data_IF_001976114308
#
_entry.id   IF_001976114308
#
_cell.length_a   1.000
_cell.length_b   1.000
_cell.length_c   1.000
_cell.angle_alpha   90.00
_cell.angle_beta   90.00
_cell.angle_gamma   90.00
#
_symmetry.space_group_name_H-M   'P 1'
#
loop_
_entity.id
_entity.type
_entity.pdbx_description
1 polymer ?
#
# COMPACT_ATOMS: atom_id res chain seq x y z
N UNK A 1 20.58 -4.61 -9.80
CA UNK A 1 19.51 -4.71 -11.35
C UNK A 1 18.23 -4.76 -11.06
N UNK A 2 17.05 -5.55 -10.32
CA UNK A 2 15.69 -5.41 -10.31
C UNK A 2 15.21 -4.24 -9.97
N UNK A 3 16.21 -3.25 -8.93
CA UNK A 3 15.68 -1.85 -8.88
C UNK A 3 15.85 -1.71 -9.75
N UNK A 4 17.29 -1.42 -10.30
CA UNK A 4 16.99 -0.62 -11.68
C UNK A 4 16.38 -1.09 -12.66
N UNK A 5 15.99 -2.20 -13.43
CA UNK A 5 15.05 -2.35 -13.79
C UNK A 5 13.33 -1.94 -13.78
N UNK A 6 13.18 -1.88 -12.46
CA UNK A 6 11.91 -1.37 -12.35
C UNK A 6 11.82 0.28 -12.61
N UNK A 7 12.86 0.87 -11.95
CA UNK A 7 13.04 1.95 -11.58
C UNK A 7 13.06 2.52 -13.66
N UNK A 8 13.76 1.61 -13.85
CA UNK A 8 13.79 2.26 -15.72
C UNK A 8 12.62 2.66 -16.41
N UNK A 9 11.47 1.93 -15.68
CA UNK A 9 10.10 2.09 -16.47
C UNK A 9 9.36 2.60 -15.25
N UNK A 10 9.58 3.75 -14.42
CA UNK A 10 8.72 4.82 -14.00
C UNK A 10 8.22 5.65 -14.91
N UNK A 11 7.00 6.12 -14.46
CA UNK A 11 5.93 6.68 -15.51
C UNK A 11 4.91 7.48 -14.41
N UNK A 12 4.38 8.48 -15.07
CA UNK A 12 3.54 9.25 -14.23
C UNK A 12 3.32 9.14 -12.55
N UNK A 13 4.59 9.32 -12.31
CA UNK A 13 5.06 8.75 -11.02
C UNK A 13 5.00 7.61 -10.43
N UNK A 14 4.69 6.84 -10.96
CA UNK A 14 4.60 5.28 -11.14
C UNK A 14 5.32 4.45 -11.42
N UNK A 15 5.59 3.35 -10.66
CA UNK A 15 6.24 1.59 -10.85
C UNK A 15 5.15 0.75 -11.31
N UNK A 16 5.25 -0.08 -12.49
CA UNK A 16 4.51 -0.85 -13.09
C UNK A 16 4.03 -2.17 -12.11
N UNK A 17 2.75 -2.59 -12.41
CA UNK A 17 2.66 -3.67 -11.86
C UNK A 17 2.90 -4.87 -12.83
N UNK A 18 2.57 -4.69 -14.30
CA UNK A 18 2.94 -5.79 -15.09
C UNK A 18 3.70 -5.60 -15.84
N UNK A 19 5.04 -5.75 -15.78
CA UNK A 19 6.67 -4.84 -16.54
C UNK A 19 6.61 -5.46 -17.92
N UNK A 20 6.05 -6.50 -18.15
CA UNK A 20 6.20 -6.68 -19.87
C UNK A 20 7.81 -6.66 -20.36
N UNK A 21 8.95 -7.20 -19.67
CA UNK A 21 10.45 -6.66 -19.83
C UNK A 21 10.60 -5.15 -20.46
N UNK A 22 9.53 -4.30 -19.79
CA UNK A 22 9.83 -2.67 -19.64
C UNK A 22 8.78 -2.46 -21.58
N UNK A 23 8.40 -3.30 -21.91
CA UNK A 23 7.93 -2.81 -23.55
C UNK A 23 6.28 -2.27 -23.67
N UNK A 24 5.69 -3.25 -22.69
CA UNK A 24 4.35 -2.69 -22.34
C UNK A 24 4.07 -2.81 -21.09
N UNK A 25 4.53 -1.95 -20.07
CA UNK A 25 4.29 -1.99 -19.01
C UNK A 25 2.54 -1.39 -18.31
N UNK A 26 2.28 -2.08 -17.64
CA UNK A 26 0.88 -2.00 -16.98
C UNK A 26 0.65 -0.56 -15.88
N UNK A 27 0.03 0.62 -15.46
CA UNK A 27 0.55 1.24 -14.76
C UNK A 27 -1.21 1.24 -14.07
N UNK A 28 -1.61 0.12 -13.53
CA UNK A 28 -3.02 0.15 -13.00
C UNK A 28 -2.62 -0.07 -11.45
N UNK A 29 -1.21 -0.20 -11.01
CA UNK A 29 -1.17 -0.30 -9.32
C UNK A 29 -0.45 1.24 -8.71
N UNK A 30 -1.17 1.10 -7.71
CA UNK A 30 -0.80 2.54 -6.66
C UNK A 30 0.32 2.62 -5.43
N UNK A 31 0.02 0.89 -5.21
CA UNK A 31 1.18 0.49 -4.09
C UNK A 31 2.72 -0.03 -4.70
N UNK A 32 2.40 -0.15 -6.07
CA UNK A 32 3.95 -0.69 -6.13
C UNK A 32 5.09 -0.13 -6.30
N UNK A 33 4.67 1.49 -6.19
CA UNK A 33 5.93 2.52 -6.57
C UNK A 33 6.45 2.65 -4.61
N UNK A 34 5.29 2.36 -3.48
CA UNK A 34 5.87 2.53 -2.26
C UNK A 34 6.09 1.42 -1.65
N UNK A 35 6.11 -0.03 -2.41
CA UNK A 35 6.72 -1.46 -2.17
C UNK A 35 8.19 -1.31 -2.83
N UNK A 36 8.42 -0.35 -4.19
CA UNK A 36 9.73 0.01 -4.80
C UNK A 36 10.42 0.91 -4.15
N UNK A 37 9.92 1.80 -3.70
CA UNK A 37 10.80 2.63 -2.36
C UNK A 37 11.25 2.27 -1.67
N UNK A 38 10.40 1.23 -1.14
CA UNK A 38 10.84 0.25 0.33
C UNK A 38 11.89 -0.34 0.31
N UNK A 39 11.69 -1.12 -1.29
CA UNK A 39 13.18 -2.07 -1.46
C UNK A 39 13.53 -1.55 -1.73
N UNK A 40 14.40 -0.38 -2.00
CA UNK A 40 15.39 0.93 -2.39
C UNK A 40 16.14 1.08 -1.19
N UNK A 41 14.96 1.32 0.02
CA UNK A 41 15.60 1.51 1.45
C UNK A 41 16.18 0.24 1.80
N UNK A 42 15.56 -0.48 1.95
CA UNK A 42 15.66 -1.83 2.52
C UNK A 42 17.41 -2.64 1.57
N UNK A 43 17.29 -1.53 0.41
CA UNK A 43 18.54 -2.83 0.05
C UNK A 43 20.54 -1.87 0.78
N UNK A 44 19.28 -0.33 0.73
CA UNK A 44 20.83 0.98 0.93
C UNK A 44 21.08 0.20 2.81
N UNK A 45 20.01 -0.01 3.38
CA UNK A 45 20.43 -0.48 5.05
C UNK A 45 21.04 -1.61 4.96
N UNK A 46 20.42 -2.97 4.23
CA UNK A 46 21.39 -4.21 4.15
C UNK A 46 22.82 -4.22 3.62
N UNK A 47 22.70 -3.38 2.85
CA UNK A 47 24.64 -2.97 2.24
C UNK A 47 24.90 -1.52 2.47
N UNK A 48 24.63 -0.90 3.12
CA UNK A 48 25.50 0.18 3.75
C UNK A 48 25.22 0.17 5.63
N UNK A 49 24.61 -0.34 5.56
CA UNK A 49 24.10 -0.23 7.02
C UNK A 49 23.94 1.34 7.76
N UNK A 50 24.82 1.79 8.54
CA UNK A 50 25.14 2.66 9.30
C UNK A 50 25.67 3.88 8.20
N UNK A 51 26.17 3.42 7.27
CA UNK A 51 27.39 4.47 6.31
C UNK A 51 26.30 5.45 5.47
N UNK A 52 25.47 6.30 6.17
CA UNK A 52 24.49 7.09 5.48
C UNK A 52 25.26 7.44 3.93
N UNK A 53 26.31 8.28 4.42
CA UNK A 53 27.11 8.82 2.54
C UNK A 53 27.02 7.72 1.94
N UNK A 54 27.79 6.53 2.18
CA UNK A 54 27.92 5.44 1.00
C UNK A 54 26.18 4.84 0.06
N UNK A 55 25.38 5.00 0.85
CA UNK A 55 24.09 4.98 0.31
C UNK A 55 23.64 6.34 -0.29
N UNK A 56 23.83 7.38 -0.08
CA UNK A 56 23.34 8.81 -0.76
C UNK A 56 24.02 8.57 -2.04
N UNK A 57 25.56 8.23 -2.04
CA UNK A 57 26.59 8.27 -3.09
C UNK A 57 26.02 6.91 -4.07
N UNK A 58 25.66 5.90 -3.22
CA UNK A 58 25.07 4.88 -4.30
C UNK A 58 23.63 5.31 -5.31
N UNK A 59 22.58 6.31 -4.42
CA UNK A 59 21.53 7.01 -5.08
C UNK A 59 21.76 7.98 -6.42
N UNK A 60 22.80 8.67 -5.75
CA UNK A 60 23.45 9.39 -6.96
C UNK A 60 24.28 9.02 -7.86
N UNK A 61 24.70 7.65 -7.79
CA UNK A 61 25.78 7.36 -8.66
C UNK A 61 25.23 6.26 -9.91
N UNK A 62 24.56 5.69 -9.21
CA UNK A 62 23.58 4.88 -9.99
C UNK A 62 22.52 5.02 -10.90
N UNK A 63 23.40 4.89 -12.19
CA UNK A 63 22.13 5.23 -13.56
C UNK A 63 21.21 3.97 -13.97
N UNK A 64 20.32 5.09 -13.85
CA UNK A 64 18.80 3.75 -14.92
C UNK A 64 18.55 4.77 -15.80
N UNK A 65 18.58 3.88 -16.94
CA UNK A 65 17.84 4.37 -18.24
C UNK A 65 16.37 4.76 -18.34
N UNK A 66 15.81 5.48 -18.57
CA UNK A 66 14.55 5.75 -19.05
C UNK A 66 13.84 5.21 -20.45
N UNK A 67 13.08 3.84 -20.29
CA UNK A 67 12.30 3.30 -21.03
C UNK A 67 11.05 4.54 -21.45
N UNK A 68 10.65 5.42 -20.22
CA UNK A 68 9.62 6.20 -20.64
C UNK A 68 10.39 7.51 -19.67
N UNK A 69 10.82 8.30 -20.44
CA UNK A 69 11.43 9.73 -20.18
C UNK A 69 10.04 10.72 -20.26
N UNK A 70 8.72 10.73 -20.90
CA UNK A 70 7.47 11.18 -20.72
C UNK A 70 6.62 10.18 -20.53
N UNK A 71 5.60 11.54 -20.62
CA UNK A 71 3.98 10.76 -20.35
C UNK A 71 3.27 11.23 -21.13
N UNK A 72 3.82 11.51 -22.74
CA UNK A 72 3.51 11.77 -23.65
C UNK A 72 3.45 10.05 -24.49
N UNK A 73 2.09 9.47 -24.93
CA UNK A 73 2.59 8.36 -25.53
C UNK A 73 3.17 8.23 -26.53
N UNK A 74 2.99 9.85 -27.11
CA UNK A 74 3.51 10.10 -28.94
C UNK A 74 4.86 10.24 -28.74
N UNK A 75 5.33 10.63 -27.57
CA UNK A 75 6.90 11.28 -28.02
C UNK A 75 7.91 10.51 -28.41
N UNK A 76 9.26 10.82 -28.59
CA UNK A 76 10.35 10.12 -28.95
C UNK A 76 10.89 9.76 -27.76
N UNK A 77 11.39 8.53 -27.75
CA UNK A 77 12.42 8.07 -26.33
C UNK A 77 13.67 8.17 -26.24
N UNK A 78 14.28 9.54 -26.89
CA UNK A 78 15.48 9.60 -26.51
C UNK A 78 16.20 8.77 -25.62
N UNK A 79 17.88 8.45 -25.31
CA UNK A 79 17.89 8.02 -24.65
C UNK A 79 18.19 8.69 -23.40
N UNK A 80 18.11 8.89 -22.35
CA UNK A 80 18.11 9.24 -21.08
C UNK A 80 18.30 9.07 -19.90
N UNK A 81 19.03 9.36 -18.80
CA UNK A 81 19.82 8.73 -17.49
C UNK A 81 19.43 9.03 -16.49
N UNK A 82 18.54 8.89 -15.49
CA UNK A 82 18.15 9.30 -14.31
C UNK A 82 19.34 8.49 -12.93
N UNK A 83 19.31 9.10 -11.98
CA UNK A 83 20.04 8.55 -10.89
C UNK A 83 18.72 7.82 -10.34
N UNK A 84 19.46 6.95 -9.48
CA UNK A 84 18.13 6.71 -8.29
C UNK A 84 18.06 7.71 -7.53
N UNK A 85 18.80 8.61 -7.08
CA UNK A 85 17.58 9.92 -6.94
C UNK A 85 17.12 10.34 -7.19
N UNK A 86 16.96 10.71 -8.15
CA UNK A 86 16.22 11.61 -9.32
C UNK A 86 14.92 10.52 -9.44
N UNK A 87 15.04 9.43 -9.78
CA UNK A 87 13.79 8.64 -9.74
C UNK A 87 12.93 8.24 -8.44
N UNK A 88 13.33 8.66 -6.81
CA UNK A 88 12.70 8.37 -5.81
C UNK A 88 11.88 9.84 -5.75
N UNK A 89 12.99 11.60 -6.50
CA UNK A 89 12.74 12.21 -6.30
C UNK A 89 11.13 12.26 -6.67
N UNK A 90 11.15 11.98 -8.08
CA UNK A 90 9.99 12.05 -9.20
C UNK A 90 8.91 11.66 -8.59
N UNK A 91 9.45 10.51 -8.07
CA UNK A 91 7.92 9.70 -7.18
C UNK A 91 7.83 10.56 -6.18
N UNK A 92 8.48 11.04 -5.51
CA UNK A 92 7.92 11.84 -4.21
C UNK A 92 6.91 13.27 -4.68
N UNK A 93 8.05 13.73 -5.64
CA UNK A 93 7.39 15.57 -6.51
C UNK A 93 5.72 14.91 -6.97
N UNK A 94 5.49 14.25 -7.89
CA UNK A 94 4.84 13.56 -8.54
C UNK A 94 3.75 13.06 -7.97
N UNK A 95 3.45 12.32 -6.59
CA UNK A 95 2.76 12.32 -6.03
C UNK A 95 1.89 13.47 -4.90
N UNK A 96 2.92 14.33 -4.38
CA UNK A 96 2.35 16.30 -3.55
C UNK A 96 2.27 16.59 -4.66
N UNK A 97 2.52 16.71 -5.84
CA UNK A 97 1.79 17.74 -7.02
C UNK A 97 0.42 17.71 -7.75
N UNK A 98 0.26 16.13 -7.56
CA UNK A 98 -0.96 15.26 -7.77
C UNK A 98 -0.57 14.40 -8.98
N UNK A 99 -1.58 13.37 -8.86
CA UNK A 99 -1.26 12.33 -10.77
C UNK A 99 -2.47 12.40 -11.12
N UNK A 100 -2.84 12.49 -12.34
CA UNK A 100 -4.07 12.13 -12.77
C UNK A 100 -3.78 11.97 -14.37
N UNK A 101 -3.94 10.57 -14.89
CA UNK A 101 -3.87 10.37 -16.15
C UNK A 101 -4.99 9.07 -16.82
N UNK A 102 -5.11 8.51 -18.12
CA UNK A 102 -5.43 7.45 -18.56
C UNK A 102 -4.74 5.98 -18.78
N UNK A 103 -4.89 5.37 -18.52
CA UNK A 103 -4.37 4.31 -19.21
C UNK A 103 -3.44 4.02 -20.57
N UNK A 104 -2.59 4.25 -21.14
CA UNK A 104 -2.40 4.06 -22.49
C UNK A 104 -2.85 2.87 -23.03
N UNK A 105 -3.50 3.04 -24.20
CA UNK A 105 -4.26 1.79 -25.11
C UNK A 105 -5.17 1.51 -24.31
N UNK A 106 -6.04 2.06 -23.01
CA UNK A 106 -7.26 1.70 -22.41
C UNK A 106 -8.13 1.15 -23.35
N UNK A 107 -8.62 0.15 -22.85
CA UNK A 107 -9.60 -0.43 -23.72
C UNK A 107 -9.76 -2.25 -24.01
N UNK A 108 -10.28 -2.80 -24.49
CA UNK A 108 -9.85 -4.49 -24.54
C UNK A 108 -8.56 -5.03 -24.68
N UNK A 109 -8.09 -4.18 -24.73
CA UNK A 109 -6.51 -4.23 -25.78
C UNK A 109 -5.59 -4.62 -24.39
N UNK A 110 -6.04 -4.15 -23.37
CA UNK A 110 -4.88 -3.74 -21.95
C UNK A 110 -5.75 -4.90 -20.85
N UNK A 111 -6.93 -4.47 -20.71
CA UNK A 111 -8.23 -5.78 -19.82
C UNK A 111 -9.59 -5.32 -20.42
N UNK A 112 -9.52 -6.96 -20.89
CA UNK A 112 -11.00 -7.35 -21.21
C UNK A 112 -12.18 -7.11 -19.99
N UNK A 113 -12.05 -6.84 -19.29
CA UNK A 113 -12.89 -6.73 -18.20
C UNK A 113 -13.21 -5.66 -17.37
N UNK A 114 -12.41 -4.75 -17.27
CA UNK A 114 -12.33 -3.68 -16.43
C UNK A 114 -13.10 -2.52 -17.40
N UNK A 115 -13.97 -1.99 -16.64
CA UNK A 115 -15.00 -0.82 -17.08
C UNK A 115 -14.24 0.63 -17.48
N UNK A 116 -14.70 1.34 -18.65
CA UNK A 116 -14.15 2.41 -19.04
C UNK A 116 -13.22 3.28 -18.52
N UNK A 117 -14.17 3.43 -16.70
CA UNK A 117 -13.96 4.28 -15.75
C UNK A 117 -12.37 3.79 -15.37
N UNK A 118 -12.38 2.38 -15.35
CA UNK A 118 -11.05 1.88 -14.31
C UNK A 118 -10.11 2.24 -14.69
N UNK A 119 -9.96 2.60 -15.98
CA UNK A 119 -8.51 2.56 -16.79
C UNK A 119 -8.39 4.49 -16.37
N UNK A 120 -8.95 5.69 -15.81
CA UNK A 120 -8.67 6.44 -15.29
C UNK A 120 -8.28 6.17 -13.66
N UNK A 121 -6.57 6.69 -13.74
CA UNK A 121 -5.87 6.73 -12.59
C UNK A 121 -5.32 7.76 -11.98
N UNK A 122 -6.01 8.20 -10.39
CA UNK A 122 -5.67 9.32 -9.88
C UNK A 122 -5.12 8.93 -8.56
N UNK A 123 -3.95 10.41 -7.71
CA UNK A 123 -4.16 10.18 -7.15
C UNK A 123 -3.76 11.82 -6.67
N UNK A 124 -3.71 12.58 -5.59
CA UNK A 124 -3.78 13.46 -4.98
C UNK A 124 -3.26 13.68 -3.47
N UNK A 125 -2.44 14.17 -3.22
CA UNK A 125 -1.71 14.72 -2.01
C UNK A 125 -3.15 15.74 -0.90
N UNK A 126 -3.42 15.45 -0.16
CA UNK A 126 -4.33 16.19 0.89
C UNK A 126 -3.28 17.26 1.69
N UNK A 127 -2.63 18.63 1.70
CA UNK A 127 -2.31 19.44 2.86
C UNK A 127 -2.22 19.47 3.70
N UNK A 128 -4.02 19.24 4.20
CA UNK A 128 -4.59 19.30 5.68
C UNK A 128 -3.76 18.09 6.55
N UNK A 129 -3.41 17.17 5.92
CA UNK A 129 -2.92 16.14 6.80
C UNK A 129 -1.54 15.19 6.30
N UNK A 130 -1.48 15.54 4.98
CA UNK A 130 -0.26 14.78 4.38
C UNK A 130 -0.42 13.08 3.11
N UNK A 131 -2.01 13.29 3.71
CA UNK A 131 -2.32 11.50 3.22
C UNK A 131 -2.29 11.85 1.41
N UNK A 132 -1.90 10.48 0.98
CA UNK A 132 -1.84 10.73 -0.50
C UNK A 132 -3.47 9.44 -0.87
N UNK A 133 -4.06 10.59 -1.55
CA UNK A 133 -5.95 9.67 -1.87
C UNK A 133 -5.29 9.33 -3.27
N UNK A 134 -5.95 8.26 -3.44
CA UNK A 134 -5.88 7.65 -5.04
C UNK A 134 -6.96 6.24 -4.85
N UNK A 135 -6.96 6.17 -6.62
CA UNK A 135 -8.02 5.36 -7.26
C UNK A 135 -9.62 5.98 -7.28
N UNK A 136 -10.66 5.22 -7.25
CA UNK A 136 -11.76 4.88 -7.53
C UNK A 136 -12.45 3.88 -6.93
N UNK A 137 -13.86 3.97 -7.14
CA UNK A 137 -14.91 2.58 -7.47
C UNK A 137 -14.93 1.89 -8.26
N UNK A 138 -13.84 2.12 -9.32
CA UNK A 138 -13.89 1.69 -10.64
C UNK A 138 -12.51 0.80 -10.87
N UNK A 139 -11.35 1.15 -10.10
CA UNK A 139 -10.07 0.02 -10.14
C UNK A 139 -9.54 -0.41 -8.92
N UNK A 140 -7.94 -0.89 -9.33
CA UNK A 140 -7.91 -2.37 -8.53
C UNK A 140 -6.20 -1.51 -8.28
N UNK A 141 -6.51 -0.38 -7.46
CA UNK A 141 -4.90 0.49 -7.36
C UNK A 141 -4.15 -0.23 -6.03
N UNK A 142 -4.50 -1.07 -5.65
CA UNK A 142 -3.87 -2.04 -4.87
C UNK A 142 -3.90 -3.71 -4.52
N UNK A 143 -2.66 -4.85 -4.23
CA UNK A 143 -2.79 -5.82 -4.28
C UNK A 143 -3.78 -6.47 -3.85
N UNK A 144 -5.29 -5.75 -3.12
CA UNK A 144 -6.15 -6.74 -3.20
C UNK A 144 -7.23 -5.93 -4.64
N UNK A 145 -6.48 -6.75 -5.69
CA UNK A 145 -6.30 -6.24 -6.93
C UNK A 145 -7.87 -7.15 -8.00
N UNK A 146 -8.67 -8.06 -7.46
CA UNK A 146 -9.44 -8.50 -8.15
C UNK A 146 -10.69 -7.97 -8.75
N UNK A 147 -10.36 -7.72 -10.18
CA UNK A 147 -11.63 -7.14 -11.13
C UNK A 147 -12.46 -8.38 -11.55
N UNK A 148 -13.99 -7.90 -10.84
CA UNK A 148 -14.94 -8.80 -11.96
C UNK A 148 -15.23 -9.37 -13.07
N UNK A 149 -15.38 -10.58 -13.82
CA UNK A 149 -15.36 -11.02 -14.78
C UNK A 149 -16.32 -11.57 -15.38
N UNK A 150 -17.82 -11.62 -14.79
CA UNK A 150 -18.91 -12.35 -14.88
C UNK A 150 -19.68 -11.41 -15.55
N UNK A 151 -20.30 -11.41 -16.40
CA UNK A 151 -21.47 -11.17 -17.08
C UNK A 151 -22.93 -11.82 -16.87
N UNK A 152 -22.53 -12.88 -16.08
CA UNK A 152 -24.02 -13.91 -16.45
C UNK A 152 -24.33 -13.46 -14.57
N UNK A 153 -23.52 -12.92 -13.64
CA UNK A 153 -23.70 -12.89 -12.79
C UNK A 153 -23.46 -11.48 -12.34
N UNK A 154 -23.38 -10.41 -13.30
CA UNK A 154 -23.18 -8.92 -13.12
C UNK A 154 -21.92 -8.21 -12.84
N UNK A 155 -20.71 -9.02 -12.34
CA UNK A 155 -19.55 -8.50 -12.01
C UNK A 155 -18.43 -8.14 -12.59
N UNK A 156 -19.02 -8.09 -13.94
CA UNK A 156 -18.28 -7.58 -15.47
C UNK A 156 -17.70 -5.92 -15.01
N UNK A 157 -16.31 -5.79 -14.92
CA UNK A 157 -16.02 -4.55 -14.57
C UNK A 157 -16.07 -4.05 -13.45
N UNK A 158 -16.61 -4.68 -12.69
CA UNK A 158 -16.77 -4.14 -11.23
C UNK A 158 -15.26 -4.54 -9.86
N UNK A 159 -14.86 -3.70 -9.39
CA UNK A 159 -13.97 -4.24 -8.82
C UNK A 159 -14.44 -4.94 -7.09
N UNK A 160 -13.92 -6.00 -6.97
CA UNK A 160 -14.36 -6.54 -5.62
C UNK A 160 -13.94 -6.00 -4.34
N UNK A 161 -12.81 -5.33 -4.50
CA UNK A 161 -12.41 -5.14 -3.25
C UNK A 161 -11.76 -3.24 -3.96
N UNK A 162 -12.51 -2.36 -4.57
CA UNK A 162 -11.79 -1.27 -4.47
C UNK A 162 -11.39 -0.98 -3.06
N UNK A 163 -10.14 -0.50 -3.05
CA UNK A 163 -9.73 0.02 -2.20
C UNK A 163 -9.00 1.52 -2.47
N UNK A 164 -10.07 2.75 -2.73
CA UNK A 164 -9.60 4.32 -2.92
C UNK A 164 -9.65 5.04 -1.89
N UNK A 165 -9.23 5.91 -2.05
CA UNK A 165 -8.63 6.66 -0.91
C UNK A 165 -7.45 6.76 -0.69
N UNK A 166 -7.44 7.08 1.24
CA UNK A 166 -5.69 6.80 1.92
C UNK A 166 -5.67 5.38 2.51
N UNK A 167 -5.01 4.76 1.89
CA UNK A 167 -4.76 2.58 2.29
C UNK A 167 -3.89 3.05 3.24
N UNK A 168 -3.79 2.16 3.63
CA UNK A 168 -3.11 2.20 5.41
C UNK A 168 -1.81 1.93 5.16
N UNK A 169 -1.33 0.40 3.95
CA UNK A 169 0.02 0.51 3.98
C UNK A 169 0.41 1.33 2.87
N UNK A 170 0.09 2.42 2.10
CA UNK A 170 0.69 3.05 1.32
C UNK A 170 1.04 4.27 1.65
N UNK A 171 0.16 4.84 3.19
CA UNK A 171 0.39 5.60 4.12
C UNK A 171 1.49 5.41 5.30
N UNK A 172 1.80 3.92 5.61
CA UNK A 172 2.90 3.65 5.86
C UNK A 172 3.93 3.31 5.21
N UNK A 173 4.46 3.39 3.90
CA UNK A 173 5.56 3.15 3.07
C UNK A 173 5.55 4.81 2.71
N UNK A 174 4.39 5.34 2.50
CA UNK A 174 4.67 7.02 2.27
C UNK A 174 5.63 7.55 3.31
N UNK A 175 5.55 7.07 4.54
CA UNK A 175 5.75 7.94 5.41
C UNK A 175 7.54 7.32 5.62
N UNK A 176 8.10 6.09 5.76
CA UNK A 176 9.03 5.02 6.00
C UNK A 176 9.83 6.25 4.88
N UNK A 177 9.31 6.14 3.83
CA UNK A 177 10.54 7.07 2.58
C UNK A 177 10.54 8.23 2.71
N UNK A 178 9.43 9.00 3.80
CA UNK A 178 9.75 10.75 4.21
C UNK A 178 10.87 10.41 4.87
N UNK A 179 10.62 9.87 5.97
CA UNK A 179 11.37 9.74 7.28
C UNK A 179 12.99 9.55 6.59
N UNK A 180 12.96 8.33 5.59
CA UNK A 180 14.33 8.09 4.74
C UNK A 180 15.05 8.78 4.20
N UNK A 181 13.81 9.64 3.10
CA UNK A 181 14.71 11.01 2.31
C UNK A 181 15.57 11.71 3.39
N UNK A 182 14.27 12.52 4.52
CA UNK A 182 15.06 13.27 5.12
C UNK A 182 16.44 12.98 5.82
N UNK A 183 16.30 12.07 6.53
CA UNK A 183 17.69 11.28 7.18
C UNK A 183 18.56 11.45 6.35
N UNK A 184 18.40 11.14 5.05
CA UNK A 184 19.78 10.86 4.05
C UNK A 184 20.04 12.55 3.78
N UNK A 185 19.09 13.06 3.54
CA UNK A 185 19.30 14.66 3.33
C UNK A 185 20.67 15.69 4.02
N UNK A 186 20.50 15.12 5.27
CA UNK A 186 21.77 15.33 6.48
C UNK A 186 22.83 14.84 5.89
N UNK A 187 22.85 14.09 4.72
CA UNK A 187 24.23 13.51 4.38
C UNK A 187 24.49 13.60 2.63
N UNK A 188 23.31 14.47 2.07
CA UNK A 188 23.63 14.98 0.41
C UNK A 188 22.78 14.51 -0.25
N UNK A 189 21.49 13.87 0.31
CA UNK A 189 20.21 13.38 -0.51
C UNK A 189 19.50 15.11 -0.89
N UNK A 190 18.95 15.40 -2.26
CA UNK A 190 18.64 16.58 -2.49
C UNK A 190 17.31 16.95 -1.71
N UNK A 191 17.29 17.47 -0.77
CA UNK A 191 16.15 17.75 -0.37
C UNK A 191 15.22 19.27 -0.42
N UNK A 192 15.10 19.20 -2.07
CA UNK A 192 13.80 20.73 -2.25
C UNK A 192 12.54 20.66 -2.00
N UNK A 193 12.06 21.52 -1.45
CA UNK A 193 11.00 21.69 -0.89
C UNK A 193 10.08 21.47 -1.79
N UNK A 194 8.91 20.91 -2.27
CA UNK A 194 7.41 20.83 -2.75
C UNK A 194 6.54 21.33 -2.71
N UNK A 195 5.63 21.53 -3.87
CA UNK A 195 4.89 22.38 -3.86
C UNK A 195 3.77 21.62 -3.55
N UNK A 196 2.30 21.12 -2.90
CA UNK A 196 1.53 20.46 -2.79
C UNK A 196 0.48 21.17 -2.68
N UNK A 197 0.25 22.59 -2.70
CA UNK A 197 -1.29 23.39 -3.08
C UNK A 197 -0.42 24.53 -3.12
N UNK A 198 -1.42 25.92 -3.34
CA UNK A 198 -1.33 27.08 -3.94
C UNK A 198 -0.53 27.40 -2.70
N UNK A 199 -1.01 27.18 -1.43
CA UNK A 199 -0.44 27.55 -0.37
C UNK A 199 0.55 27.23 0.91
N UNK A 200 0.28 25.79 0.07
CA UNK A 200 1.63 24.82 1.05
C UNK A 200 2.94 24.17 -0.01
N UNK A 201 4.03 24.07 0.89
CA UNK A 201 5.36 23.79 0.49
C UNK A 201 5.91 22.96 1.41
N UNK A 202 6.72 21.87 1.32
CA UNK A 202 6.89 21.17 2.17
C UNK A 202 8.40 20.43 1.69
N UNK A 203 9.32 20.19 2.49
CA UNK A 203 10.50 19.69 2.74
C UNK A 203 9.78 18.07 3.08
N UNK A 204 10.83 17.18 2.91
CA UNK A 204 10.68 15.29 3.37
C UNK A 204 10.01 15.68 4.74
N UNK A 205 10.69 16.34 5.85
CA UNK A 205 10.59 15.96 7.05
C UNK A 205 9.03 16.37 7.45
N UNK A 206 8.88 17.96 6.84
CA UNK A 206 7.68 18.89 7.17
C UNK A 206 6.26 17.60 6.54
N UNK A 207 6.47 17.01 5.42
CA UNK A 207 5.21 16.28 5.00
C UNK A 207 5.12 14.95 6.05
N UNK A 208 6.40 14.51 5.88
CA UNK A 208 6.38 13.15 7.07
C UNK A 208 5.84 13.77 8.58
N UNK A 209 6.42 14.83 8.97
CA UNK A 209 5.30 15.42 10.27
C UNK A 209 4.11 15.44 9.75
N UNK A 210 3.95 15.96 9.20
CA UNK A 210 2.24 16.37 8.65
C UNK A 210 1.42 14.57 8.87
N UNK A 211 1.65 13.54 8.40
CA UNK A 211 1.19 12.45 8.59
C UNK A 211 1.24 12.17 9.55
N UNK A 212 2.35 12.14 10.55
CA UNK A 212 2.73 11.39 11.83
C UNK A 212 1.57 12.26 12.60
N UNK A 213 1.34 13.41 12.69
CA UNK A 213 0.41 14.58 13.61
C UNK A 213 -1.17 13.50 12.61
N UNK A 214 -1.19 13.07 12.40
CA UNK A 214 -2.75 13.32 11.60
C UNK A 214 -3.34 11.69 11.22
N UNK A 215 -1.99 10.71 11.78
CA UNK A 215 -2.02 9.71 11.21
C UNK A 215 -3.37 8.71 12.22
N UNK A 216 -3.29 8.71 13.86
CA UNK A 216 -3.43 8.89 15.19
C UNK A 216 -5.76 9.07 14.44
N UNK A 217 -5.58 9.85 14.64
CA UNK A 217 -6.65 10.60 14.40
C UNK A 217 -7.72 10.38 13.48
N UNK A 218 -7.37 9.97 12.17
CA UNK A 218 -7.35 9.48 11.21
C UNK A 218 -7.87 8.13 10.93
N UNK A 219 -7.19 7.25 11.53
CA UNK A 219 -7.61 5.67 11.25
C UNK A 219 -7.43 4.96 12.14
N UNK A 220 -7.76 5.64 13.74
CA UNK A 220 -7.96 4.96 14.64
C UNK A 220 -9.41 5.02 14.81
N UNK A 221 -9.62 3.55 15.42
CA UNK A 221 -11.34 3.44 15.78
C UNK A 221 -11.34 2.72 17.03
N UNK A 222 -11.52 3.70 18.51
CA UNK A 222 -11.01 3.59 19.85
C UNK A 222 -11.56 2.46 20.15
N UNK A 223 -11.30 1.49 21.20
CA UNK A 223 -11.91 0.81 22.29
C UNK A 223 -12.41 0.72 23.02
N UNK A 224 -12.77 2.24 23.25
CA UNK A 224 -13.70 2.64 24.28
C UNK A 224 -14.94 3.66 23.32
N UNK A 225 -16.18 3.54 23.11
CA UNK A 225 -17.34 4.44 22.50
C UNK A 225 -17.39 5.86 23.46
N UNK A 226 -16.47 6.17 24.59
CA UNK A 226 -16.06 7.36 25.58
C UNK A 226 -15.22 7.98 24.26
N UNK A 227 -14.30 7.61 23.81
CA UNK A 227 -13.44 8.44 23.24
C UNK A 227 -13.51 8.78 21.63
N UNK A 228 -14.83 8.51 21.02
CA UNK A 228 -15.09 8.87 19.72
C UNK A 228 -15.07 10.32 19.05
N UNK A 229 -15.19 10.96 20.10
CA UNK A 229 -14.78 12.33 19.55
C UNK A 229 -13.57 12.91 19.71
N UNK A 230 -12.50 11.95 19.96
CA UNK A 230 -10.87 12.99 20.05
C UNK A 230 -10.53 11.99 18.45
N UNK A 231 -11.12 11.09 17.64
CA UNK A 231 -11.03 10.72 16.53
C UNK A 231 -11.86 10.61 15.59
N UNK A 232 -11.49 10.99 14.19
CA UNK A 232 -12.15 11.51 12.60
C UNK A 232 -13.01 10.02 12.46
N UNK A 233 -14.01 9.33 12.91
CA UNK A 233 -14.97 8.48 13.27
C UNK A 233 -16.55 8.99 12.79
N UNK A 234 -17.25 7.68 11.47
CA UNK A 234 -18.56 8.22 11.74
C UNK A 234 -19.26 6.55 12.44
N UNK A 235 -19.63 6.59 13.00
CA UNK A 235 -20.34 5.63 14.38
C UNK A 235 -21.91 5.18 13.26
N UNK A 236 -22.08 5.31 11.88
CA UNK A 236 -22.94 4.41 11.01
C UNK A 236 -22.26 3.55 10.69
N UNK A 237 -21.21 3.54 10.37
CA UNK A 237 -19.80 2.41 9.89
C UNK A 237 -18.99 1.82 10.53
N UNK A 238 -18.81 1.84 11.66
CA UNK A 238 -18.30 1.20 12.50
C UNK A 238 -18.80 0.16 12.75
N UNK A 239 -18.26 -1.36 12.86
CA UNK A 239 -18.52 -2.87 12.39
C UNK A 239 -17.81 -2.91 13.96
N UNK A 240 -16.43 -3.00 14.03
CA UNK A 240 -15.51 -3.60 15.14
C UNK A 240 -14.46 -2.18 15.45
N UNK A 241 -14.12 -2.26 17.19
CA UNK A 241 -13.59 -1.10 17.83
C UNK A 241 -12.19 -1.70 18.11
N UNK A 242 -11.14 -0.91 18.69
CA UNK A 242 -9.50 -1.17 19.19
C UNK A 242 -8.77 -1.51 17.72
N UNK A 243 -9.75 -0.98 16.56
CA UNK A 243 -9.18 -1.39 15.36
C UNK A 243 -8.15 0.07 14.47
N UNK A 244 -7.46 -0.15 13.62
CA UNK A 244 -7.04 0.82 12.40
C UNK A 244 -8.34 0.15 10.99
N UNK A 245 -8.52 1.55 10.63
CA UNK A 245 -9.02 1.59 9.52
C UNK A 245 -8.11 0.83 8.57
N UNK A 246 -9.31 0.07 7.40
CA UNK A 246 -8.29 -0.24 6.24
C UNK A 246 -7.91 0.74 5.30
N UNK A 247 -8.83 1.81 5.14
CA UNK A 247 -8.51 2.94 4.22
C UNK A 247 -8.90 4.18 5.22
N UNK A 248 -9.18 5.39 4.56
CA UNK A 248 -9.48 6.77 4.83
C UNK A 248 -10.13 7.76 3.63
N UNK A 249 -11.45 7.96 3.76
CA UNK A 249 -11.85 8.77 2.43
C UNK A 249 -12.01 8.10 1.57
N UNK A 250 -12.45 6.82 0.96
CA UNK A 250 -13.11 6.04 0.26
C UNK A 250 -14.80 6.52 -0.39
N UNK A 251 -14.59 6.50 -1.58
CA UNK A 251 -16.12 6.69 -1.97
C UNK A 251 -16.98 6.12 -1.29
N UNK A 252 -17.10 4.73 -0.78
CA UNK A 252 -17.77 4.18 0.04
C UNK A 252 -17.07 3.83 1.04
N UNK A 253 -17.93 5.27 1.96
CA UNK A 253 -17.17 5.00 3.63
C UNK A 253 -17.63 3.91 4.18
N UNK A 254 -18.42 2.98 4.17
CA UNK A 254 -18.25 1.59 4.80
C UNK A 254 -16.92 0.43 4.52
N UNK A 255 -16.35 0.86 3.72
CA UNK A 255 -15.16 -0.06 3.48
C UNK A 255 -14.08 0.97 3.75
N UNK A 256 -13.46 2.00 4.63
CA UNK A 256 -12.72 2.17 5.28
C UNK A 256 -12.74 1.33 6.63
N UNK A 257 -13.85 1.12 7.38
CA UNK A 257 -14.04 0.55 8.82
C UNK A 257 -13.49 -0.88 8.74
N UNK A 258 -13.42 -1.79 7.19
CA UNK A 258 -13.50 -3.39 7.08
C UNK A 258 -12.00 -3.65 7.93
N UNK A 259 -12.00 -4.38 8.95
CA UNK A 259 -11.21 -4.86 9.76
C UNK A 259 -10.03 -5.80 8.39
N UNK A 260 -9.20 -5.30 8.15
CA UNK A 260 -8.09 -6.23 7.20
C UNK A 260 -6.79 -6.45 7.69
N UNK A 261 -5.90 -7.45 7.33
CA UNK A 261 -4.55 -7.12 7.74
C UNK A 261 -3.33 -6.03 7.27
N UNK A 262 -3.97 -5.66 6.19
CA UNK A 262 -3.28 -4.36 5.76
C UNK A 262 -2.11 -3.34 6.96
N UNK A 263 -2.97 -3.23 7.66
CA UNK A 263 -2.09 -2.33 8.64
C UNK A 263 -0.65 -2.40 9.43
N UNK A 264 -0.77 -4.34 9.51
CA UNK A 264 0.80 -4.78 9.58
C UNK A 264 1.57 -4.29 8.53
N UNK A 265 1.31 -3.77 7.88
CA UNK A 265 2.46 -3.43 6.55
C UNK A 265 2.63 -1.85 7.34
N UNK A 266 1.86 -1.17 7.83
CA UNK A 266 2.18 0.14 8.23
C UNK A 266 3.04 -0.01 9.59
N UNK A 267 2.09 -0.84 10.08
CA UNK A 267 2.90 -0.70 11.82
C UNK A 267 4.50 -1.30 11.56
N UNK A 268 4.97 -2.26 10.52
CA UNK A 268 6.80 -3.02 10.68
C UNK A 268 7.30 -1.49 9.96
N UNK A 269 6.78 -0.95 8.64
CA UNK A 269 7.64 0.21 8.25
C UNK A 269 7.52 1.69 8.95
N UNK A 270 6.50 2.08 9.45
CA UNK A 270 6.22 3.63 10.15
C UNK A 270 5.72 3.07 11.31
N UNK A 271 6.29 2.77 12.30
CA UNK A 271 5.72 2.18 13.61
C UNK A 271 5.34 3.62 14.59
N UNK A 272 6.26 4.65 14.09
CA UNK A 272 6.22 5.83 14.77
C UNK A 272 4.35 6.31 14.62
N UNK A 273 4.21 5.78 13.57
CA UNK A 273 2.55 6.69 13.47
C UNK A 273 1.85 5.78 14.45
N UNK A 274 2.54 4.96 15.27
CA UNK A 274 0.82 4.28 15.74
C UNK A 274 1.59 4.69 17.32
N UNK A 275 0.34 4.78 18.19
CA UNK A 275 0.16 4.95 19.84
C UNK A 275 0.62 3.35 20.38
N UNK A 276 1.62 3.06 21.41
CA UNK A 276 1.93 1.51 21.26
C UNK A 276 0.95 1.02 22.14
N UNK A 277 0.03 1.50 23.38
CA UNK A 277 -1.42 0.99 23.37
C UNK A 277 -2.50 0.48 22.70
N UNK A 278 -2.53 1.58 21.58
CA UNK A 278 -3.90 1.16 20.45
C UNK A 278 -2.64 0.36 19.43
N UNK A 279 -1.29 -0.43 19.28
CA UNK A 279 -0.84 -0.84 18.26
C UNK A 279 -1.17 -2.33 18.87
N UNK A 280 -1.19 -2.12 20.12
CA UNK A 280 -0.80 -3.37 20.81
C UNK A 280 -2.42 -4.27 20.83
N UNK A 281 -3.54 -3.42 21.10
CA UNK A 281 -5.07 -3.55 21.14
C UNK A 281 -5.49 -3.88 20.18
N UNK A 282 -4.97 -3.50 18.60
CA UNK A 282 -5.28 -3.73 17.40
C UNK A 282 -4.83 -5.15 16.43
N UNK A 283 -3.14 -5.50 17.56
CA UNK A 283 -2.91 -6.73 17.03
C UNK A 283 -3.39 -7.95 17.87
N UNK A 284 -3.96 -7.55 19.42
CA UNK A 284 -4.41 -8.58 19.68
C UNK A 284 -6.09 -9.08 18.80
N UNK A 285 -6.53 -7.99 18.16
CA UNK A 285 -7.71 -8.25 17.31
C UNK A 285 -7.20 -8.46 16.11
N UNK A 286 -5.89 -8.77 15.34
CA UNK A 286 -5.74 -9.15 14.02
C UNK A 286 -5.08 -10.93 15.15
N UNK A 287 -4.62 -10.78 15.90
CA UNK A 287 -4.20 -12.14 16.46
C UNK A 287 -5.43 -13.11 16.45
N UNK A 288 -6.77 -12.64 17.26
CA UNK A 288 -7.75 -13.58 17.47
C UNK A 288 -8.98 -13.61 16.14
N UNK A 289 -9.19 -12.86 15.32
CA UNK A 289 -9.75 -12.47 14.44
C UNK A 289 -9.16 -12.73 12.54
N UNK A 290 -8.31 -12.47 12.56
CA UNK A 290 -7.83 -12.75 11.22
C UNK A 290 -6.42 -13.53 11.21
N UNK A 291 -6.02 -13.51 12.11
CA UNK A 291 -5.04 -15.29 11.71
C UNK A 291 -5.75 -16.85 11.89
N UNK A 292 -5.17 -16.88 10.55
CA UNK A 292 -5.70 -18.41 9.66
C UNK A 292 -4.17 -19.22 9.99
N UNK A 293 -5.09 -20.40 9.30
CA UNK A 293 -3.53 -21.70 9.81
C UNK A 293 -2.46 -21.24 9.43
N UNK A 294 -2.47 -20.93 8.35
CA UNK A 294 -1.00 -20.46 7.88
C UNK A 294 -0.93 -19.15 7.19
N UNK A 295 -1.86 -18.60 7.35
CA UNK A 295 -2.11 -16.98 6.42
C UNK A 295 -2.74 -16.30 7.16
N UNK A 296 -2.72 -14.75 7.03
CA UNK A 296 -4.00 -14.14 7.36
C UNK A 296 -5.48 -14.50 6.66
N UNK A 297 -6.53 -13.82 7.26
CA UNK A 297 -7.92 -14.03 6.27
C UNK A 297 -7.78 -12.43 6.14
N UNK A 298 -7.97 -12.34 4.79
CA UNK A 298 -8.04 -10.99 4.01
C UNK A 298 -9.19 -10.18 4.68
N UNK A 299 -10.26 -10.55 5.09
CA UNK A 299 -11.10 -9.91 6.07
C UNK A 299 -11.79 -10.78 7.26
N UNK A 300 -12.22 -9.84 7.99
CA UNK A 300 -12.89 -10.42 9.47
C UNK A 300 -14.09 -11.09 8.75
N UNK A 301 -13.95 -12.05 9.13
CA UNK A 301 -15.43 -13.15 9.13
C UNK A 301 -16.76 -12.61 9.30
N UNK A 302 -16.83 -11.30 10.36
CA UNK A 302 -18.03 -10.87 10.50
C UNK A 302 -18.40 -10.16 9.43
N UNK A 303 -17.74 -9.56 8.57
CA UNK A 303 -17.92 -8.49 7.84
C UNK A 303 -18.69 -9.10 6.43
N UNK A 304 -20.14 -8.23 6.58
CA UNK A 304 -20.87 -8.32 5.19
C UNK A 304 -19.70 -8.90 3.87
N UNK A 305 -20.10 -10.02 3.28
CA UNK A 305 -19.34 -10.28 1.89
C UNK A 305 -18.28 -11.31 2.08
N UNK A 306 -17.81 -11.47 3.90
CA UNK A 306 -16.67 -12.94 3.69
C UNK A 306 -16.94 -14.56 3.29
N UNK A 307 -15.92 -14.46 2.28
CA UNK A 307 -16.19 -15.76 1.66
C UNK A 307 -14.77 -16.07 1.38
N UNK A 308 -14.78 -17.43 2.44
CA UNK A 308 -13.10 -17.62 2.33
C UNK A 308 -12.62 -18.60 1.56
N UNK A 309 -13.16 -19.02 0.88
CA UNK A 309 -13.21 -20.46 -0.31
C UNK A 309 -12.76 -19.60 -1.21
N UNK A 310 -11.63 -19.28 -1.69
CA UNK A 310 -11.43 -19.12 -3.33
C UNK A 310 -11.67 -20.17 -4.38
N UNK A 311 -12.69 -20.06 -5.48
CA UNK A 311 -12.41 -20.85 -6.64
C UNK A 311 -12.94 -20.03 -7.89
N UNK A 312 -11.84 -20.30 -8.78
CA UNK A 312 -11.95 -19.95 -10.11
C UNK A 312 -13.01 -20.34 -11.16
N UNK A 313 -13.68 -21.46 -10.56
CA UNK A 313 -14.73 -22.17 -11.07
C UNK A 313 -16.27 -22.17 -10.75
N UNK A 314 -16.33 -21.51 -9.24
CA UNK A 314 -17.16 -21.09 -8.61
C UNK A 314 -18.55 -20.27 -9.39
N UNK A 315 -19.96 -20.88 -9.46
CA UNK A 315 -20.72 -20.13 -10.26
C UNK A 315 -21.72 -20.14 -9.12
N UNK A 316 -21.64 -19.55 -8.17
CA UNK A 316 -22.42 -19.34 -7.33
C UNK A 316 -23.35 -18.28 -7.08
N UNK A 317 -23.05 -17.15 -6.82
CA UNK A 317 -23.84 -15.83 -6.98
C UNK A 317 -22.53 -14.86 -7.39
N UNK A 318 -22.81 -13.58 -7.25
CA UNK A 318 -22.62 -12.48 -7.63
C UNK A 318 -20.92 -11.96 -6.48
N UNK A 319 -20.80 -12.66 -5.56
CA UNK A 319 -19.89 -12.59 -4.23
C UNK A 319 -18.74 -13.56 -4.84
N UNK A 320 -18.81 -14.64 -5.03
CA UNK A 320 -18.03 -15.73 -5.12
C UNK A 320 -17.78 -16.07 -7.00
N UNK A 321 -18.25 -16.11 -7.64
CA UNK A 321 -18.33 -16.27 -9.24
C UNK A 321 -16.87 -15.92 -9.78
N UNK A 322 -16.53 -16.51 -10.28
CA UNK A 322 -14.81 -16.56 -11.16
C UNK A 322 -14.28 -15.97 -10.04
N UNK A 323 -14.35 -16.30 -8.52
CA UNK A 323 -13.15 -15.87 -7.34
C UNK A 323 -13.44 -14.34 -7.59
N UNK A 324 -14.48 -13.89 -7.46
CA UNK A 324 -14.85 -12.26 -7.15
C UNK A 324 -14.75 -12.50 -5.74
N UNK A 325 -14.23 -13.31 -4.49
CA UNK A 325 -13.90 -13.39 -3.51
C UNK A 325 -12.78 -13.31 -3.04
N UNK A 326 -11.74 -13.07 -3.92
CA UNK A 326 -10.12 -13.48 -3.76
C UNK A 326 -9.41 -12.69 -2.90
N UNK A 327 -10.04 -11.68 -2.42
CA UNK A 327 -9.42 -10.93 -1.13
C UNK A 327 -10.47 -10.52 -0.24
N UNK A 328 -11.50 -11.55 0.37
CA UNK A 328 -12.72 -11.11 1.01
C UNK A 328 -13.06 -12.44 1.81
N UNK A 329 -11.75 -13.05 2.43
CA UNK A 329 -12.26 -13.90 3.32
C UNK A 329 -10.58 -14.95 3.44
N UNK A 330 -10.17 -15.21 1.79
CA UNK A 330 -8.78 -16.02 2.05
C UNK A 330 -7.92 -15.73 2.83
N UNK A 331 -6.95 -17.07 3.04
CA UNK A 331 -6.04 -17.00 3.90
C UNK A 331 -4.91 -16.83 3.25
N UNK A 332 -3.90 -15.13 3.45
CA UNK A 332 -2.97 -15.31 2.41
C UNK A 332 -1.89 -14.97 3.35
N UNK A 333 -0.27 -15.55 2.86
CA UNK A 333 0.41 -15.74 3.86
C UNK A 333 1.87 -14.84 3.83
N UNK A 334 1.70 -13.80 2.44
CA UNK A 334 3.20 -13.04 2.65
C UNK A 334 2.45 -11.90 3.68
N UNK A 335 1.39 -11.33 4.20
CA UNK A 335 1.30 -10.65 5.02
C UNK A 335 1.36 -11.20 6.47
N UNK A 336 1.28 -12.42 6.64
CA UNK A 336 1.43 -13.30 8.22
C UNK A 336 3.18 -12.64 8.10
N UNK A 337 3.61 -12.53 7.30
CA UNK A 337 5.13 -12.00 7.84
C UNK A 337 5.26 -10.75 8.22
N UNK A 338 4.43 -9.86 7.86
CA UNK A 338 4.19 -8.53 8.42
C UNK A 338 3.11 -8.45 9.45
N UNK A 339 2.59 -9.60 9.85
CA UNK A 339 1.53 -9.47 11.55
C UNK A 339 2.92 -9.72 12.86
N UNK A 340 3.51 -10.85 11.99
CA UNK A 340 4.65 -11.55 13.06
C UNK A 340 5.89 -10.63 13.43
N UNK A 341 5.83 -10.04 12.39
CA UNK A 341 7.31 -8.82 12.34
C UNK A 341 6.90 -7.49 13.52
N UNK A 342 5.39 -7.07 13.12
CA UNK A 342 4.78 -5.85 14.07
C UNK A 342 4.43 -6.38 15.32
N UNK A 343 3.80 -7.95 15.29
CA UNK A 343 4.03 -8.17 17.31
C UNK A 343 5.32 -8.37 17.50
N UNK A 344 6.32 -8.62 16.95
CA UNK A 344 7.85 -8.35 17.73
C UNK A 344 8.29 -6.75 17.79
N UNK A 345 7.98 -6.09 17.24
CA UNK A 345 7.96 -4.73 17.55
C UNK A 345 7.08 -4.03 18.60
N UNK A 346 5.41 -4.24 18.69
CA UNK A 346 5.07 -4.10 19.59
C UNK A 346 4.69 -4.44 21.11
N UNK A 347 4.80 -5.75 21.15
CA UNK A 347 4.64 -6.68 21.67
C UNK A 347 5.84 -7.25 22.48
N UNK A 348 6.93 -6.81 22.53
CA UNK A 348 8.37 -6.70 22.87
C UNK A 348 8.57 -7.05 24.34
N UNK A 349 7.58 -6.35 25.25
CA UNK A 349 7.39 -6.64 26.56
C UNK A 349 6.61 -8.20 27.01
N UNK A 350 5.80 -8.86 26.11
CA UNK A 350 5.16 -10.43 26.60
C UNK A 350 6.33 -11.03 26.77
N UNK A 351 6.48 -12.01 27.74
CA UNK A 351 7.71 -12.87 27.53
C UNK A 351 7.26 -14.05 27.11
N UNK A 352 5.83 -14.47 26.35
CA UNK A 352 5.55 -15.51 25.44
C UNK A 352 5.71 -15.01 24.02
N UNK A 353 5.86 -13.71 23.79
CA UNK A 353 6.27 -13.95 22.46
C UNK A 353 6.41 -14.61 21.12
N UNK A 354 8.13 -15.07 21.67
CA UNK A 354 8.83 -15.69 20.94
C UNK A 354 7.88 -17.08 20.87
N UNK A 355 7.88 -17.92 21.85
CA UNK A 355 6.87 -19.03 21.95
C UNK A 355 5.88 -19.44 21.09
N UNK A 356 5.02 -18.14 20.98
CA UNK A 356 3.63 -17.45 20.10
C UNK A 356 4.06 -17.64 18.60
N UNK A 357 4.89 -17.16 18.52
CA UNK A 357 5.54 -16.84 16.98
C UNK A 357 5.89 -18.16 16.58
N UNK A 358 6.86 -18.60 17.49
CA UNK A 358 7.43 -20.19 17.26
C UNK A 358 5.98 -21.23 16.35
N UNK A 359 5.08 -21.19 17.37
CA UNK A 359 3.90 -22.38 17.32
C UNK A 359 3.56 -21.75 16.07
N UNK A 360 3.01 -20.52 15.68
CA UNK A 360 2.21 -20.11 14.35
C UNK A 360 3.25 -20.48 12.97
N UNK A 361 4.61 -19.96 13.42
CA UNK A 361 5.81 -20.68 11.97
C UNK A 361 5.82 -21.92 11.97
N UNK A 362 5.54 -22.81 13.05
CA UNK A 362 5.37 -24.60 13.26
C UNK A 362 4.35 -24.54 11.78
N UNK A 363 3.14 -24.09 11.78
CA UNK A 363 2.23 -24.45 10.74
C UNK A 363 2.71 -24.64 9.24
N UNK A 364 3.62 -23.40 9.48
CA UNK A 364 4.58 -22.84 7.70
C UNK A 364 5.69 -23.73 7.70
N UNK A 365 6.42 -24.10 9.08
CA UNK A 365 7.21 -25.23 8.61
C UNK A 365 6.61 -26.62 8.20
N UNK A 366 5.67 -27.06 8.92
CA UNK A 366 4.87 -28.48 8.30
C UNK A 366 4.33 -28.28 7.20
N UNK A 367 3.93 -27.03 6.72
CA UNK A 367 3.75 -26.84 4.99
C UNK A 367 4.46 -27.05 4.19
N UNK A 368 5.49 -26.41 4.37
CA UNK A 368 6.69 -26.42 3.26
C UNK A 368 7.98 -28.37 3.75
N UNK A 369 7.82 -28.83 4.31
CA UNK A 369 8.11 -30.00 4.56
C UNK A 369 6.95 -30.85 4.67
N UNK A 370 5.94 -30.90 4.55
CA UNK A 370 5.26 -32.05 4.73
C UNK A 370 4.78 -32.67 2.96
N UNK A 371 5.36 -31.63 2.03
CA UNK A 371 5.27 -31.63 0.87
C UNK A 371 5.94 -33.13 -0.45
#
# INVERSE_FOLDING_TARGET
DLITAFASCLRHGLIPNLLSSGRDPRYNARDAVWWFSQAVQDYCEFVYGSDRKGAVKFLQETKVLRYFPSDDQQAERPEVYHSLEEILREILERHATGISFREWNAGDKIDNHMSNEGFNVSVRCDSSNGFIYGGSGHNCGTWMDKMGESVEFGSMGVPATPRDGADVEIIGLLTSTLRWCAELSEHGFINKPIKVDETTEWNYSDWHSSIVANFEKNFWVPADGSEDREYSIDLRFVTRRGIYKDTVGSENPASDYRFRPNLCVAMVVAPELFDTVHARIALSQVTEVLLGKIGMKTLDPTAPRYAPYYDTQSRKDYYEAYGFNYHQGPEWVWVTGYYLRARLQFEDSNPMLCEEIEEILSAHRATIFSS
#
